data_IF_718283864225
#
_entry.id   IF_718283864225
#
_cell.length_a   1.000
_cell.length_b   1.000
_cell.length_c   1.000
_cell.angle_alpha   90.00
_cell.angle_beta   90.00
_cell.angle_gamma   90.00
#
_symmetry.space_group_name_H-M   'P 1'
#
loop_
_entity.id
_entity.type
_entity.pdbx_description
1 polymer ?
#
# COMPACT_ATOMS: atom_id res chain seq x y z
N UNK A 1 9.15 -29.99 -14.61
CA UNK A 1 9.61 -29.58 -15.78
C UNK A 1 9.23 -27.98 -14.90
N UNK A 2 10.18 -27.16 -14.37
CA UNK A 2 9.90 -25.68 -13.84
C UNK A 2 9.46 -25.09 -14.54
N UNK A 3 8.27 -24.64 -14.81
CA UNK A 3 7.79 -23.24 -15.95
C UNK A 3 8.38 -21.97 -15.30
N UNK A 4 9.12 -21.57 -15.91
CA UNK A 4 9.79 -20.11 -15.68
C UNK A 4 9.03 -19.07 -16.04
N UNK A 5 8.49 -17.97 -15.14
CA UNK A 5 7.64 -17.13 -15.62
C UNK A 5 8.71 -16.14 -16.47
N UNK A 6 7.82 -16.46 -17.37
CA UNK A 6 8.38 -15.17 -18.61
C UNK A 6 8.46 -13.84 -17.78
N UNK A 7 9.53 -12.83 -17.67
CA UNK A 7 9.32 -11.79 -17.56
C UNK A 7 8.28 -10.59 -18.45
N UNK A 8 7.14 -10.61 -17.17
CA UNK A 8 5.82 -9.96 -18.01
C UNK A 8 6.87 -8.60 -18.17
N UNK A 9 6.67 -8.38 -19.75
CA UNK A 9 6.64 -6.66 -19.96
C UNK A 9 5.80 -5.66 -19.65
N UNK A 10 6.39 -4.45 -19.04
CA UNK A 10 5.12 -4.04 -18.58
C UNK A 10 4.12 -3.59 -20.21
N UNK A 11 2.76 -3.51 -19.18
CA UNK A 11 1.74 -3.68 -20.61
C UNK A 11 1.91 -2.05 -20.94
N UNK A 12 1.97 -2.29 -22.45
CA UNK A 12 2.03 -0.86 -22.85
C UNK A 12 0.97 0.00 -23.86
N UNK A 13 0.79 0.85 -21.87
CA UNK A 13 0.01 1.84 -21.90
C UNK A 13 -1.52 1.26 -22.14
N UNK A 14 -1.92 0.47 -20.90
CA UNK A 14 -3.12 0.69 -20.82
C UNK A 14 -3.54 2.08 -19.36
N UNK A 15 -3.94 2.83 -19.68
CA UNK A 15 -4.60 3.98 -18.84
C UNK A 15 -4.85 3.28 -17.50
N UNK A 16 -5.16 4.06 -16.54
CA UNK A 16 -6.02 3.62 -16.01
C UNK A 16 -7.32 2.83 -16.38
N UNK A 17 -7.39 1.75 -16.17
CA UNK A 17 -8.45 0.88 -17.66
C UNK A 17 -9.98 1.21 -17.03
N UNK A 18 -10.23 1.87 -17.95
CA UNK A 18 -11.82 1.30 -18.16
C UNK A 18 -12.05 0.20 -18.03
N UNK A 19 -12.14 -0.91 -17.47
CA UNK A 19 -12.87 -1.90 -17.69
C UNK A 19 -12.13 -3.49 -17.70
N UNK A 20 -11.14 -3.52 -17.48
CA UNK A 20 -10.23 -4.75 -17.36
C UNK A 20 -9.29 -5.25 -16.58
N UNK A 21 -8.90 -4.30 -15.14
CA UNK A 21 -7.75 -4.97 -13.97
C UNK A 21 -8.31 -5.28 -12.75
N UNK A 22 -8.31 -5.94 -12.70
CA UNK A 22 -9.21 -6.82 -10.83
C UNK A 22 -10.12 -5.51 -9.83
N UNK A 23 -10.99 -5.16 -10.57
CA UNK A 23 -11.83 -4.38 -9.84
C UNK A 23 -12.29 -5.02 -8.78
N UNK A 24 -11.67 -5.91 -8.04
CA UNK A 24 -11.97 -6.48 -6.84
C UNK A 24 -11.14 -6.36 -5.75
N UNK A 25 -11.64 -5.97 -4.66
CA UNK A 25 -11.25 -5.55 -3.32
C UNK A 25 -10.48 -6.78 -2.70
N UNK A 26 -8.77 -6.53 -2.49
CA UNK A 26 -8.30 -7.98 -2.45
C UNK A 26 -7.60 -7.35 -0.65
N UNK A 27 -7.11 -8.24 0.00
CA UNK A 27 -6.37 -8.18 1.47
C UNK A 27 -5.04 -7.94 0.43
N UNK A 28 -4.08 -7.05 1.00
CA UNK A 28 -2.88 -6.95 0.56
C UNK A 28 -1.97 -6.78 1.36
N UNK A 29 -0.70 -7.15 1.64
CA UNK A 29 0.59 -7.16 2.21
C UNK A 29 1.52 -5.88 1.62
N UNK A 30 1.60 -4.57 1.62
CA UNK A 30 2.42 -3.81 1.20
C UNK A 30 3.91 -3.61 1.96
N UNK A 31 5.08 -3.92 2.05
CA UNK A 31 5.88 -3.95 3.08
C UNK A 31 6.33 -2.27 2.87
N UNK A 32 6.73 -1.92 3.86
CA UNK A 32 7.18 -0.56 4.39
C UNK A 32 8.35 -0.24 3.47
N UNK A 33 8.81 -0.83 3.32
CA UNK A 33 9.96 -0.97 1.88
C UNK A 33 9.47 -0.57 0.61
N UNK A 34 8.49 -1.29 0.21
CA UNK A 34 7.72 -0.21 -1.06
C UNK A 34 7.55 1.00 -0.79
N UNK A 35 7.60 2.07 -1.89
CA UNK A 35 7.54 3.01 -2.38
C UNK A 35 6.28 3.56 -1.97
N UNK A 36 5.59 4.18 -0.55
CA UNK A 36 4.05 5.12 -0.44
C UNK A 36 4.50 6.15 -0.55
N UNK A 37 3.29 6.69 -1.42
CA UNK A 37 3.41 7.93 -1.53
C UNK A 37 1.99 8.28 -0.94
N UNK A 38 1.57 9.27 0.15
CA UNK A 38 0.42 9.26 0.80
C UNK A 38 -0.02 10.40 0.00
N UNK A 39 -1.76 10.09 0.32
CA UNK A 39 -2.60 11.04 -0.51
C UNK A 39 -3.36 11.38 0.78
N UNK A 40 -3.66 10.61 1.54
CA UNK A 40 -4.24 10.86 2.90
C UNK A 40 -3.38 10.23 3.98
N UNK A 41 -3.16 10.70 4.64
CA UNK A 41 -2.25 10.72 6.01
C UNK A 41 -3.60 10.40 7.01
N UNK A 42 -4.12 10.27 8.37
CA UNK A 42 -4.40 9.92 9.23
C UNK A 42 -3.49 10.47 10.75
N UNK A 43 -4.04 11.21 11.36
CA UNK A 43 -3.70 12.23 12.35
C UNK A 43 -3.91 11.77 13.75
N UNK A 44 -3.27 11.77 14.46
CA UNK A 44 -3.87 11.33 15.65
C UNK A 44 -2.94 12.58 17.14
N UNK A 45 -4.06 12.90 17.66
CA UNK A 45 -3.87 13.95 19.01
C UNK A 45 -3.07 12.83 20.16
N UNK A 46 -1.74 13.46 20.25
CA UNK A 46 -0.84 12.86 21.62
C UNK A 46 -0.89 13.81 21.90
N UNK A 47 -1.09 13.35 23.95
CA UNK A 47 -0.23 14.40 24.82
C UNK A 47 1.00 14.15 25.06
N UNK A 48 1.59 14.97 24.83
CA UNK A 48 2.83 15.02 24.78
C UNK A 48 3.77 16.37 25.99
N UNK A 49 4.42 15.68 27.03
CA UNK A 49 4.92 16.66 27.68
C UNK A 49 6.41 17.26 27.21
N UNK A 50 6.67 18.67 27.65
CA UNK A 50 7.69 19.44 26.97
C UNK A 50 9.02 19.16 28.13
N UNK A 51 9.68 19.95 28.18
CA UNK A 51 10.78 19.73 29.20
C UNK A 51 10.64 20.65 30.36
N UNK A 52 9.69 21.36 30.87
CA UNK A 52 9.05 22.44 31.83
C UNK A 52 8.15 21.19 32.55
N UNK A 53 7.40 19.83 31.85
CA UNK A 53 6.33 19.50 32.59
C UNK A 53 5.56 19.54 31.84
N UNK A 54 4.80 20.60 31.33
CA UNK A 54 3.78 21.21 31.09
C UNK A 54 3.29 20.26 29.66
N UNK A 55 1.97 19.56 30.09
CA UNK A 55 1.34 19.00 28.46
C UNK A 55 0.74 19.92 27.94
N UNK A 56 0.87 19.16 26.31
CA UNK A 56 0.06 20.16 25.23
C UNK A 56 -0.17 18.98 24.27
N UNK A 57 -1.05 19.19 23.63
CA UNK A 57 -1.73 18.19 22.38
C UNK A 57 -1.07 18.53 20.79
N UNK A 58 -0.19 17.08 20.47
CA UNK A 58 0.04 17.45 19.05
C UNK A 58 -0.33 16.77 18.15
N UNK A 59 -0.84 17.17 17.13
CA UNK A 59 -1.66 16.57 15.93
C UNK A 59 0.04 15.29 15.39
N UNK A 60 -0.17 14.49 15.22
CA UNK A 60 1.04 13.50 14.76
C UNK A 60 0.40 12.18 13.44
N UNK A 61 1.43 12.41 12.47
CA UNK A 61 0.89 11.07 11.41
C UNK A 61 1.10 9.86 12.30
N UNK A 62 -0.43 9.56 11.73
CA UNK A 62 -0.45 7.74 12.50
C UNK A 62 0.51 6.84 11.33
N UNK A 63 1.08 5.85 12.42
CA UNK A 63 1.89 5.30 11.35
C UNK A 63 1.70 4.62 10.00
N UNK A 64 2.36 4.40 9.05
CA UNK A 64 1.85 3.06 8.16
C UNK A 64 1.49 1.53 8.39
N UNK A 65 0.25 0.97 8.10
CA UNK A 65 0.55 -0.20 8.36
C UNK A 65 0.73 -0.79 6.71
N UNK A 66 1.38 -1.98 6.87
CA UNK A 66 1.69 -3.09 5.45
C UNK A 66 0.63 -3.79 5.41
N UNK A 67 -0.13 -4.03 6.11
CA UNK A 67 -1.93 -4.53 5.77
C UNK A 67 -2.57 -3.70 5.20
N UNK A 68 -3.67 -4.12 4.73
CA UNK A 68 -4.46 -3.25 3.60
C UNK A 68 -5.47 -3.55 3.02
N UNK A 69 -6.51 -2.95 2.41
CA UNK A 69 -7.05 -3.37 1.08
C UNK A 69 -6.19 -2.56 -0.56
N UNK A 70 -5.67 -3.73 -1.05
CA UNK A 70 -6.07 -3.07 -2.39
C UNK A 70 -6.84 -2.49 -2.74
N UNK A 71 -7.24 -1.16 -3.69
CA UNK A 71 -7.94 -0.69 -4.09
C UNK A 71 -7.81 -0.95 -5.91
N UNK A 72 -6.90 -1.60 -6.07
CA UNK A 72 -6.76 -1.28 -7.82
C UNK A 72 -5.91 0.08 -7.81
N UNK A 73 -5.55 -0.26 -9.17
CA UNK A 73 -4.92 1.08 -10.01
C UNK A 73 -3.45 1.36 -8.90
N UNK A 74 -2.76 0.76 -8.32
CA UNK A 74 -1.89 0.92 -7.37
C UNK A 74 -2.20 1.88 -6.03
N UNK A 75 -3.88 1.94 -5.50
CA UNK A 75 -4.04 2.38 -4.66
C UNK A 75 -4.16 1.35 -3.27
N UNK A 76 -3.45 1.73 -2.43
CA UNK A 76 -3.92 0.81 -0.97
C UNK A 76 -4.24 1.32 0.58
N UNK A 77 -5.48 1.25 0.91
CA UNK A 77 -5.89 1.62 2.08
C UNK A 77 -5.30 0.59 3.29
N UNK A 78 -4.27 1.13 4.09
CA UNK A 78 -4.02 0.31 4.95
C UNK A 78 -4.86 0.24 6.10
N UNK A 79 -4.63 -0.74 7.48
CA UNK A 79 -5.35 -0.92 8.23
C UNK A 79 -4.84 0.30 9.40
N UNK A 80 -4.47 1.22 8.89
CA UNK A 80 -4.42 2.56 10.18
C UNK A 80 -4.81 3.32 9.18
N UNK A 81 -5.87 3.32 8.33
CA UNK A 81 -6.43 4.20 7.89
C UNK A 81 -6.18 5.08 6.84
N UNK A 82 -4.66 5.09 6.26
CA UNK A 82 -3.88 6.14 5.39
C UNK A 82 -4.22 5.42 4.08
N UNK A 83 -4.53 6.10 2.92
CA UNK A 83 -4.85 6.12 1.61
C UNK A 83 -3.36 6.50 0.87
N UNK A 84 -2.63 5.44 0.44
CA UNK A 84 -1.36 5.87 -0.74
C UNK A 84 -1.63 5.64 -1.77
N UNK A 85 -0.94 5.64 -2.56
CA UNK A 85 -0.65 5.47 -3.83
C UNK A 85 1.29 4.75 -3.53
N UNK A 86 1.13 3.72 -4.70
CA UNK A 86 2.49 2.22 -4.02
C UNK A 86 2.57 2.05 -5.97
N UNK A 87 3.59 3.31 -6.51
CA UNK A 87 4.04 2.51 -7.61
C UNK A 87 3.93 1.24 -8.14
N UNK A 88 4.95 0.29 -7.11
CA UNK A 88 5.08 -0.66 -7.64
C UNK A 88 3.54 -1.73 -7.84
N UNK A 89 2.30 -1.39 -7.02
CA UNK A 89 1.12 -1.97 -7.30
C UNK A 89 0.28 -1.59 -8.63
N UNK A 90 0.87 -0.19 -9.22
CA UNK A 90 0.43 0.59 -10.02
C UNK A 90 0.68 -0.05 -11.48
N UNK A 91 2.06 -0.70 -11.47
CA UNK A 91 2.77 -1.06 -13.19
C UNK A 91 3.23 -2.52 -12.75
N UNK A 92 3.15 -2.86 -12.00
CA UNK A 92 3.71 -4.92 -11.85
C UNK A 92 3.01 -5.81 -11.20
N UNK A 93 1.63 -5.41 -10.58
CA UNK A 93 0.58 -6.25 -10.42
C UNK A 93 -0.20 -6.76 -11.44
N UNK A 94 -0.66 -8.25 -11.17
CA UNK A 94 -0.98 -8.68 -9.51
C UNK A 94 -0.04 -9.00 -8.96
N UNK A 95 -0.32 -8.95 -7.65
CA UNK A 95 0.61 -9.41 -6.71
C UNK A 95 1.35 -10.84 -6.83
N UNK A 96 0.72 -11.41 -7.44
CA UNK A 96 1.08 -13.01 -7.38
C UNK A 96 2.62 -13.15 -7.47
N UNK A 97 3.37 -12.14 -7.66
CA UNK A 97 5.01 -12.54 -7.82
C UNK A 97 5.37 -11.83 -6.06
N UNK A 98 4.76 -11.16 -5.42
CA UNK A 98 5.13 -10.59 -4.30
C UNK A 98 4.20 -10.75 -3.07
N UNK A 99 3.01 -11.08 -3.10
CA UNK A 99 1.85 -11.95 -2.30
C UNK A 99 0.73 -12.41 -2.70
N UNK A 100 0.37 -12.43 -4.09
CA UNK A 100 -0.78 -13.48 -4.17
C UNK A 100 -0.47 -14.52 -4.87
N UNK A 101 0.44 -15.15 -4.40
CA UNK A 101 0.20 -17.14 -4.06
C UNK A 101 -0.46 -16.96 -2.56
N UNK A 102 -0.85 -16.57 -2.34
CA UNK A 102 -1.63 -16.32 -1.00
C UNK A 102 -3.17 -16.18 -1.30
N UNK A 103 -3.78 -17.05 -1.86
CA UNK A 103 -5.26 -16.78 -1.53
C UNK A 103 -6.06 -17.65 -0.62
N UNK A 104 -5.13 -17.67 0.47
CA UNK A 104 -5.66 -18.08 1.49
C UNK A 104 -4.39 -17.72 2.64
N UNK A 105 -4.55 -18.29 3.66
CA UNK A 105 -3.94 -18.02 5.05
C UNK A 105 -2.07 -17.59 4.78
N UNK A 106 -1.47 -16.87 5.35
CA UNK A 106 -0.23 -16.56 5.32
C UNK A 106 0.14 -15.94 6.77
N UNK A 107 1.61 -16.01 6.75
CA UNK A 107 2.37 -15.45 8.28
C UNK A 107 3.59 -14.55 7.11
N UNK A 108 3.49 -13.57 8.52
CA UNK A 108 4.37 -12.51 8.19
C UNK A 108 5.56 -12.62 9.00
N UNK A 109 6.97 -13.26 8.99
CA UNK A 109 7.82 -13.11 10.17
C UNK A 109 9.11 -11.89 10.03
N UNK A 110 8.82 -10.65 10.83
CA UNK A 110 10.07 -10.30 10.64
C UNK A 110 11.11 -10.58 12.00
N UNK A 111 11.66 -10.09 11.48
CA UNK A 111 13.45 -10.56 12.72
C UNK A 111 13.05 -9.60 14.06
N UNK A 112 13.32 -10.81 15.00
CA UNK A 112 13.11 -10.93 16.85
C UNK A 112 11.69 -11.47 17.42
N UNK A 113 12.09 -11.87 18.26
CA UNK A 113 11.34 -12.58 19.13
C UNK A 113 9.63 -12.09 19.22
N UNK A 114 8.23 -12.59 18.86
CA UNK A 114 7.17 -12.30 19.05
C UNK A 114 6.83 -10.80 18.06
N UNK A 115 7.03 -11.11 16.76
CA UNK A 115 6.84 -9.82 15.76
C UNK A 115 6.52 -10.44 14.58
N UNK A 116 5.87 -11.78 14.82
CA UNK A 116 5.29 -12.64 13.71
C UNK A 116 3.95 -11.98 13.78
N UNK A 117 3.41 -11.80 12.24
CA UNK A 117 2.12 -11.63 11.90
C UNK A 117 1.36 -12.80 11.62
N UNK A 118 0.25 -13.41 11.85
CA UNK A 118 -0.60 -14.00 11.10
C UNK A 118 -1.81 -13.37 10.34
N UNK A 119 -2.02 -13.83 9.14
CA UNK A 119 -3.11 -13.85 8.59
C UNK A 119 -3.84 -14.84 7.82
N UNK A 120 -5.30 -15.21 8.51
CA UNK A 120 -6.09 -16.10 8.36
C UNK A 120 -7.09 -16.02 7.60
N UNK A 121 -7.52 -16.80 6.29
CA UNK A 121 -8.45 -16.70 5.31
C UNK A 121 -9.24 -17.87 5.30
N UNK A 122 -10.78 -17.08 5.73
CA UNK A 122 -11.34 -18.12 5.64
C UNK A 122 -13.24 -17.70 4.68
N UNK A 123 -13.28 -18.35 3.77
CA UNK A 123 -14.14 -18.11 2.85
C UNK A 123 -13.59 -16.41 2.59
N UNK A 124 -14.94 -15.53 2.94
CA UNK A 124 -14.71 -14.13 2.40
C UNK A 124 -14.40 -12.68 3.65
N UNK A 125 -13.46 -13.69 4.75
CA UNK A 125 -12.75 -13.02 5.65
C UNK A 125 -11.86 -13.40 5.78
N UNK A 126 -10.99 -12.33 6.35
CA UNK A 126 -9.42 -12.41 6.66
C UNK A 126 -9.29 -11.73 7.90
N UNK A 127 -8.35 -12.67 8.98
CA UNK A 127 -8.25 -11.86 10.13
C UNK A 127 -6.73 -11.98 10.62
N UNK A 128 -6.08 -10.56 10.57
CA UNK A 128 -4.61 -10.44 10.69
C UNK A 128 -4.64 -9.83 11.99
N UNK A 129 -3.76 -11.29 12.78
CA UNK A 129 -3.61 -10.71 14.06
C UNK A 129 -1.46 -10.87 13.90
N UNK A 130 -1.47 -9.37 14.50
CA UNK A 130 -0.05 -9.01 15.07
C UNK A 130 0.40 -9.81 15.74
N UNK A 131 1.42 -10.11 16.19
CA UNK A 131 2.38 -10.20 17.45
C UNK A 131 1.74 -9.41 18.59
N UNK A 132 1.93 -9.76 19.59
CA UNK A 132 1.81 -9.38 20.77
C UNK A 132 0.35 -8.83 21.18
N UNK A 133 0.05 -7.63 21.96
CA UNK A 133 -0.76 -6.90 22.42
C UNK A 133 -1.97 -6.34 21.41
N UNK A 134 -1.86 -6.43 20.24
CA UNK A 134 -2.42 -5.61 19.33
C UNK A 134 -3.28 -6.11 19.30
N UNK A 135 -4.75 -5.44 18.67
CA UNK A 135 -5.68 -6.14 18.74
C UNK A 135 -6.14 -6.42 16.69
N UNK A 136 -6.24 -7.70 17.11
CA UNK A 136 -6.36 -8.40 15.70
C UNK A 136 -7.67 -7.74 15.10
N UNK A 137 -7.13 -7.88 13.58
CA UNK A 137 -8.50 -6.80 13.32
C UNK A 137 -8.95 -7.66 11.98
N UNK A 138 -10.20 -7.80 11.77
CA UNK A 138 -10.76 -8.57 10.69
C UNK A 138 -11.70 -8.00 9.96
N UNK A 139 -11.07 -8.76 8.51
CA UNK A 139 -11.39 -7.90 7.35
C UNK A 139 -12.61 -9.01 6.56
N UNK A 140 -13.56 -8.20 6.03
CA UNK A 140 -14.37 -9.04 5.02
C UNK A 140 -15.03 -8.49 3.85
N UNK A 141 -14.47 -8.92 2.84
CA UNK A 141 -14.99 -8.85 1.40
C UNK A 141 -15.92 -9.84 0.44
N UNK A 142 -17.11 -9.02 0.10
CA UNK A 142 -18.10 -9.38 -0.98
C UNK A 142 -18.37 -8.63 -1.85
N UNK A 143 -17.61 -9.11 -2.81
CA UNK A 143 -17.26 -8.74 -4.44
C UNK A 143 -16.60 -7.69 -4.02
N UNK A 144 -17.50 -6.35 -4.30
CA UNK A 144 -16.99 -5.12 -4.49
C UNK A 144 -17.22 -4.36 -3.07
N UNK A 145 -17.31 -4.97 -2.14
CA UNK A 145 -17.56 -4.62 -0.66
C UNK A 145 -16.29 -4.56 0.14
N UNK A 146 -15.48 -4.07 1.31
CA UNK A 146 -15.07 -4.55 2.15
C UNK A 146 -15.56 -4.02 3.35
N UNK A 147 -15.64 -4.54 4.31
CA UNK A 147 -15.13 -4.19 5.58
C UNK A 147 -14.20 -4.72 6.82
N UNK A 148 -13.68 -3.23 7.27
CA UNK A 148 -12.44 -3.39 8.26
C UNK A 148 -13.01 -2.84 9.73
N UNK A 149 -13.27 -4.49 10.23
CA UNK A 149 -13.03 -4.16 12.10
C UNK A 149 -12.01 -4.30 12.90
N UNK A 150 -11.75 -3.31 13.29
CA UNK A 150 -10.83 -3.71 14.34
C UNK A 150 -11.07 -3.40 15.50
N UNK A 151 -10.93 -4.69 15.93
CA UNK A 151 -11.14 -5.38 17.50
C UNK A 151 -10.81 -4.15 18.83
N UNK A 152 -11.50 -3.67 19.71
CA UNK A 152 -11.39 -2.91 20.41
C UNK A 152 -11.41 -1.54 20.03
N UNK A 153 -11.58 -1.07 19.29
CA UNK A 153 -11.96 0.41 18.46
C UNK A 153 -13.47 0.57 17.86
N UNK A 154 -14.38 1.61 18.30
CA UNK A 154 -15.21 2.02 17.30
C UNK A 154 -15.12 2.24 15.51
N UNK A 155 -13.84 1.88 14.83
CA UNK A 155 -13.32 2.67 13.68
C UNK A 155 -13.38 1.50 12.93
N UNK A 156 -14.62 0.95 12.96
CA UNK A 156 -14.82 0.30 11.47
C UNK A 156 -14.60 0.75 10.35
N UNK A 157 -14.41 0.72 8.80
CA UNK A 157 -14.24 1.31 7.65
C UNK A 157 -15.22 0.11 6.84
N UNK A 158 -16.26 0.73 5.96
CA UNK A 158 -16.87 0.43 5.01
C UNK A 158 -16.20 0.74 3.60
N UNK A 159 -16.08 -0.30 2.33
CA UNK A 159 -15.45 0.79 1.15
C UNK A 159 -16.47 -0.16 0.57
N UNK A 160 -16.78 0.58 -0.48
CA UNK A 160 -17.66 0.32 -1.63
C UNK A 160 -16.71 0.65 -3.16
N UNK A 161 -17.12 -0.34 -3.87
CA UNK A 161 -16.09 0.13 -5.11
C UNK A 161 -17.59 -0.04 -6.09
N UNK A 162 -17.39 0.50 -7.11
CA UNK A 162 -18.49 0.66 -8.55
C UNK A 162 -17.14 0.70 -10.06
N UNK A 163 -17.60 0.52 -10.77
CA UNK A 163 -16.56 0.34 -12.12
C UNK A 163 -15.14 1.95 -12.22
N UNK A 164 -16.42 2.74 -11.49
CA UNK A 164 -15.42 4.30 -11.77
C UNK A 164 -15.66 5.16 -10.31
N UNK A 165 -15.98 4.41 -9.13
CA UNK A 165 -15.86 5.08 -7.91
C UNK A 165 -15.32 4.11 -6.99
N UNK A 166 -15.16 4.44 -6.20
CA UNK A 166 -14.68 3.73 -4.89
C UNK A 166 -14.98 5.21 -3.21
N UNK A 167 -15.84 4.50 -2.66
CA UNK A 167 -16.32 5.45 -1.69
C UNK A 167 -15.45 4.72 -0.43
N UNK A 168 -14.99 5.15 0.49
CA UNK A 168 -14.19 5.08 1.80
C UNK A 168 -14.73 5.69 3.22
N UNK A 169 -15.80 5.03 3.74
CA UNK A 169 -16.16 5.14 5.11
C UNK A 169 -15.70 4.96 5.82
N UNK A 170 -14.80 5.99 6.67
CA UNK A 170 -14.97 5.64 8.12
C UNK A 170 -14.82 6.25 9.17
N UNK A 171 -15.58 5.14 9.58
CA UNK A 171 -16.73 5.37 11.09
C UNK A 171 -16.19 6.88 11.62
N UNK A 172 -16.54 7.58 12.23
CA UNK A 172 -16.29 8.82 12.88
C UNK A 172 -16.87 10.40 12.37
N UNK A 173 -16.48 11.16 12.60
CA UNK A 173 -16.49 12.70 12.14
C UNK A 173 -15.83 13.01 11.12
N UNK A 174 -15.39 11.80 10.00
CA UNK A 174 -14.64 11.79 9.03
C UNK A 174 -15.82 12.11 7.88
N UNK A 175 -15.58 12.71 6.73
CA UNK A 175 -16.23 12.48 5.84
C UNK A 175 -15.95 11.73 5.05
N UNK A 176 -16.57 10.78 3.78
CA UNK A 176 -16.30 10.36 2.81
C UNK A 176 -15.59 10.24 2.18
N UNK A 177 -14.16 9.22 2.04
CA UNK A 177 -13.16 9.53 1.08
C UNK A 177 -13.60 8.94 -0.39
N UNK A 178 -13.35 9.49 -1.43
CA UNK A 178 -13.69 8.75 -2.76
C UNK A 178 -12.79 8.84 -3.51
N UNK A 179 -12.73 8.27 -4.69
CA UNK A 179 -11.95 7.91 -5.62
C UNK A 179 -12.81 7.56 -6.72
N UNK A 180 -12.81 9.03 -7.62
CA UNK A 180 -12.75 8.51 -9.31
C UNK A 180 -12.29 8.37 -10.10
N UNK A 181 -12.34 7.28 -11.11
CA UNK A 181 -11.56 6.35 -12.04
C UNK A 181 -12.42 7.35 -13.13
N UNK A 182 -11.17 8.07 -14.34
CA UNK A 182 -11.47 8.22 -15.41
C UNK A 182 -10.30 7.23 -16.26
N UNK A 183 -10.40 7.24 -17.32
CA UNK A 183 -9.50 6.61 -18.26
C UNK A 183 -7.73 6.51 -18.14
N UNK A 184 -7.58 8.07 -17.79
CA UNK A 184 -5.97 8.29 -17.84
C UNK A 184 -6.02 8.91 -16.19
N UNK A 185 -6.79 9.33 -15.38
CA UNK A 185 -7.36 9.78 -14.47
C UNK A 185 -7.50 9.52 -13.17
N UNK A 186 -7.55 9.18 -12.35
CA UNK A 186 -7.51 9.40 -10.79
C UNK A 186 -7.87 10.70 -10.09
N UNK A 187 -8.62 11.07 -9.27
CA UNK A 187 -9.28 11.96 -8.29
C UNK A 187 -9.57 11.22 -7.34
N UNK A 188 -8.76 11.60 -6.59
CA UNK A 188 -8.94 11.40 -4.26
C UNK A 188 -9.39 12.72 -4.04
N UNK A 189 -10.85 12.44 -3.60
CA UNK A 189 -10.95 13.81 -2.62
C UNK A 189 -11.30 13.20 -0.90
N UNK A 190 -10.89 13.43 -0.13
CA UNK A 190 -10.30 13.35 1.14
C UNK A 190 -11.68 13.60 1.80
N UNK A 191 -12.66 14.14 1.34
CA UNK A 191 -13.88 14.62 2.04
C UNK A 191 -13.59 15.84 2.85
N UNK A 192 -14.53 16.94 2.64
CA UNK A 192 -14.77 17.67 3.56
C UNK A 192 -14.03 18.85 2.93
N UNK A 193 -13.21 18.79 2.50
CA UNK A 193 -12.55 19.74 2.25
C UNK A 193 -11.87 20.69 0.63
N UNK A 194 -12.59 20.15 0.14
CA UNK A 194 -12.13 20.21 -1.42
C UNK A 194 -10.81 20.29 -2.39
N UNK A 195 -9.94 19.52 -1.61
CA UNK A 195 -8.68 19.74 -1.97
C UNK A 195 -8.42 18.49 -2.49
N UNK A 196 -8.93 17.91 -3.61
CA UNK A 196 -8.15 16.36 -3.72
C UNK A 196 -6.82 16.62 -5.05
N UNK A 197 -6.58 15.28 -4.54
CA UNK A 197 -5.05 14.70 -5.42
C UNK A 197 -5.79 14.38 -6.58
N UNK A 198 -5.02 15.00 -7.47
CA UNK A 198 -5.35 13.96 -8.89
C UNK A 198 -4.16 12.88 -9.40
N UNK A 199 -4.06 11.89 -10.22
CA UNK A 199 -3.72 10.89 -10.39
C UNK A 199 -3.31 11.31 -11.55
N UNK A 200 -2.92 11.25 -12.53
CA UNK A 200 -2.50 11.29 -14.25
C UNK A 200 -1.77 10.34 -14.52
N UNK A 201 -2.04 9.22 -15.58
CA UNK A 201 -0.98 8.52 -16.77
C UNK A 201 -1.13 9.10 -17.77
N UNK A 202 0.14 9.34 -18.09
CA UNK A 202 0.62 10.10 -19.66
C UNK A 202 1.98 8.90 -20.30
N UNK A 203 1.64 8.04 -21.40
CA UNK A 203 2.70 7.34 -21.45
C UNK A 203 3.17 6.35 -20.42
N UNK A 204 4.30 6.47 -20.27
CA UNK A 204 5.38 5.92 -19.74
C UNK A 204 5.67 6.74 -17.86
N UNK A 205 4.49 7.63 -17.92
CA UNK A 205 4.62 8.64 -16.69
C UNK A 205 3.49 8.50 -15.92
N UNK A 206 3.30 8.40 -14.75
CA UNK A 206 2.39 8.79 -13.39
C UNK A 206 2.97 10.23 -12.93
N UNK A 207 2.00 11.34 -12.84
CA UNK A 207 1.82 12.42 -12.35
C UNK A 207 1.07 12.59 -11.13
N UNK A 208 1.10 12.69 -10.14
CA UNK A 208 0.20 12.65 -8.70
C UNK A 208 0.90 14.15 -8.27
N UNK A 209 -0.55 14.77 -8.31
CA UNK A 209 -0.88 16.52 -8.53
C UNK A 209 -1.23 16.56 -6.70
N UNK A 210 -0.43 17.04 -6.14
CA UNK A 210 -1.23 17.03 -4.25
C UNK A 210 -2.35 18.58 -4.49
N UNK A 211 -3.08 18.75 -3.80
CA UNK A 211 -3.94 19.71 -3.85
C UNK A 211 -3.16 21.40 -3.68
N UNK A 212 -3.77 22.47 -4.06
CA UNK A 212 -3.24 23.84 -3.64
C UNK A 212 -1.76 23.84 -4.86
N UNK A 213 -0.97 24.42 -4.45
CA UNK A 213 0.80 24.96 -4.86
C UNK A 213 1.46 24.00 -4.86
N UNK A 214 1.75 22.99 -4.27
CA UNK A 214 2.91 21.55 -3.98
C UNK A 214 2.97 21.31 -5.00
N UNK A 215 4.27 21.35 -4.88
CA UNK A 215 4.98 20.22 -6.59
C UNK A 215 4.40 19.00 -6.27
N UNK A 216 4.39 18.33 -8.05
CA UNK A 216 3.66 17.15 -8.19
C UNK A 216 5.23 16.34 -7.93
N UNK A 217 4.85 15.21 -7.80
CA UNK A 217 5.95 13.92 -7.91
C UNK A 217 5.30 13.27 -8.94
N UNK A 218 6.64 13.01 -9.65
CA UNK A 218 6.76 12.17 -11.38
C UNK A 218 7.13 10.45 -10.89
N UNK A 219 6.41 10.02 -11.38
CA UNK A 219 6.56 8.53 -11.42
C UNK A 219 7.36 7.95 -12.95
N UNK A 220 8.14 7.95 -13.73
CA UNK A 220 8.73 7.15 -14.75
C UNK A 220 8.90 5.90 -14.99
N UNK A 221 8.05 5.49 -15.84
CA UNK A 221 8.32 3.71 -15.84
C UNK A 221 8.95 3.50 -16.86
N UNK A 222 10.28 2.45 -17.34
CA UNK A 222 10.69 1.69 -17.89
C UNK A 222 10.32 0.41 -18.09
N UNK A 223 11.06 -0.49 -18.67
CA UNK A 223 10.54 -1.54 -19.49
C UNK A 223 10.83 -2.79 -17.65
N UNK A 224 12.13 -2.20 -17.24
CA UNK A 224 12.26 -3.24 -15.58
C UNK A 224 12.46 -1.95 -14.65
N UNK A 225 11.70 -1.02 -14.73
CA UNK A 225 12.47 -0.23 -13.44
C UNK A 225 11.37 1.16 -13.50
N UNK A 226 11.21 1.83 -12.21
CA UNK A 226 10.19 2.95 -12.01
C UNK A 226 11.46 3.87 -11.12
N UNK A 227 11.26 5.22 -11.82
CA UNK A 227 11.70 6.55 -11.08
C UNK A 227 11.14 6.89 -10.51
N UNK A 228 11.02 7.72 -8.99
CA UNK A 228 9.98 8.35 -8.65
C UNK A 228 10.73 9.64 -8.01
N UNK A 229 10.62 10.80 -8.63
CA UNK A 229 11.05 11.85 -8.41
C UNK A 229 10.31 13.05 -7.53
N UNK A 230 10.59 13.11 -6.70
CA UNK A 230 9.58 13.97 -5.93
C UNK A 230 10.13 15.12 -5.29
N UNK A 231 9.57 16.31 -5.01
CA UNK A 231 9.67 17.47 -5.06
C UNK A 231 10.68 17.78 -3.41
N UNK A 232 12.02 18.54 -3.46
CA UNK A 232 12.68 18.67 -2.22
C UNK A 232 13.75 17.57 -2.32
N UNK A 233 13.88 16.54 -3.07
CA UNK A 233 15.24 15.37 -2.69
C UNK A 233 15.55 15.44 -3.78
N UNK A 234 16.60 15.84 -4.25
CA UNK A 234 17.98 16.01 -4.99
C UNK A 234 18.03 14.43 -6.08
N UNK A 235 17.52 13.20 -5.53
CA UNK A 235 17.84 12.29 -5.90
C UNK A 235 16.60 11.53 -6.22
N UNK A 236 15.67 10.60 -6.98
CA UNK A 236 14.94 9.85 -6.78
C UNK A 236 15.35 8.50 -6.13
N UNK A 237 13.99 7.75 -6.19
CA UNK A 237 13.87 6.19 -5.73
C UNK A 237 13.77 5.89 -7.25
N UNK A 238 14.59 4.76 -7.06
CA UNK A 238 14.51 3.33 -8.21
C UNK A 238 13.95 2.45 -7.71
N UNK A 239 13.06 1.54 -8.35
CA UNK A 239 12.51 0.62 -7.79
C UNK A 239 12.74 -0.58 -9.50
N UNK A 240 13.82 -0.93 -9.17
CA UNK A 240 14.11 -2.12 -9.96
C UNK A 240 13.44 -3.83 -9.98
N UNK A 241 12.78 -3.81 -11.23
CA UNK A 241 12.17 -5.56 -10.70
C UNK A 241 13.12 -6.44 -12.20
N UNK A 242 13.03 -7.43 -11.09
CA UNK A 242 14.22 -8.54 -12.09
C UNK A 242 13.11 -9.64 -11.96
N UNK A 243 13.29 -11.08 -13.08
CA UNK A 243 12.61 -12.00 -13.01
C UNK A 243 12.07 -12.97 -11.18
N UNK A 244 13.25 -12.71 -10.75
CA UNK A 244 13.04 -13.60 -9.43
C UNK A 244 13.60 -12.70 -8.36
N UNK A 245 13.59 -11.62 -8.37
CA UNK A 245 13.48 -10.05 -7.21
C UNK A 245 13.40 -8.84 -7.57
N UNK A 246 13.23 -7.72 -6.59
CA UNK A 246 12.84 -6.50 -7.02
C UNK A 246 13.97 -5.84 -6.14
N UNK A 247 14.58 -4.81 -6.11
CA UNK A 247 15.31 -3.81 -5.84
C UNK A 247 14.54 -2.73 -5.85
N UNK A 248 14.94 -2.02 -4.26
CA UNK A 248 14.36 -0.62 -4.12
C UNK A 248 15.42 -0.30 -3.80
N UNK A 249 16.01 0.91 -4.63
CA UNK A 249 17.36 1.67 -4.29
C UNK A 249 16.93 3.30 -3.94
N UNK A 250 17.09 3.48 -2.40
CA UNK A 250 15.84 4.88 -2.36
C UNK A 250 17.76 6.22 -2.14
N UNK A 251 17.10 7.05 -3.02
CA UNK A 251 17.94 8.29 -3.04
C UNK A 251 19.05 8.58 -1.84
N UNK A 252 20.24 8.36 -2.33
CA UNK A 252 21.30 8.88 -1.76
C UNK A 252 22.38 7.90 -0.30
N UNK A 253 21.71 6.70 -0.28
CA UNK A 253 22.35 6.68 1.31
C UNK A 253 23.04 4.64 0.84
N UNK A 254 22.76 3.88 -0.81
CA UNK A 254 23.14 2.61 -1.10
C UNK A 254 22.52 1.43 -0.08
N UNK A 255 21.36 1.98 0.68
CA UNK A 255 20.77 1.27 1.35
C UNK A 255 19.01 0.68 1.02
N UNK A 256 19.32 -0.43 -0.06
CA UNK A 256 18.54 -0.94 -0.81
C UNK A 256 18.35 -2.14 -0.23
N UNK A 257 16.66 -1.83 -0.31
CA UNK A 257 16.13 -2.95 -0.16
C UNK A 257 16.14 -4.59 -1.48
N UNK A 258 16.12 -5.50 -1.36
CA UNK A 258 15.71 -6.31 -1.82
C UNK A 258 14.63 -7.57 -1.39
N UNK A 259 13.48 -7.38 -2.04
CA UNK A 259 12.62 -8.45 -2.28
C UNK A 259 12.66 -9.19 -3.49
N UNK A 260 12.94 -10.87 -2.65
CA UNK A 260 13.09 -12.14 -3.63
C UNK A 260 12.22 -13.25 -2.99
N UNK A 261 11.50 -13.79 -4.23
CA UNK A 261 11.27 -15.39 -3.89
C UNK A 261 12.23 -16.25 -3.23
N UNK A 262 12.19 -17.15 -2.79
CA UNK A 262 12.70 -17.82 -1.88
C UNK A 262 11.55 -19.59 -1.66
N UNK A 263 11.30 -20.27 -2.47
CA UNK A 263 10.81 -20.99 -2.89
C UNK A 263 9.09 -20.24 -2.76
N UNK A 264 8.40 -20.97 -1.77
CA UNK A 264 6.85 -20.33 -1.66
C UNK A 264 6.86 -19.61 -0.41
N UNK A 265 8.23 -18.78 -0.44
CA UNK A 265 8.34 -17.71 0.95
C UNK A 265 8.62 -16.44 -0.25
N UNK A 266 8.59 -15.54 0.17
CA UNK A 266 9.15 -14.07 0.17
C UNK A 266 10.24 -13.91 1.20
N UNK A 267 11.23 -12.87 1.00
CA UNK A 267 12.78 -12.28 1.67
C UNK A 267 12.60 -11.20 1.16
N UNK A 268 12.16 -9.87 2.13
CA UNK A 268 12.75 -8.99 2.41
C UNK A 268 13.68 -8.54 2.88
N UNK A 269 15.02 -8.53 2.57
CA UNK A 269 16.24 -8.32 3.05
C UNK A 269 16.68 -6.85 2.69
N UNK A 270 16.52 -5.94 3.92
CA UNK A 270 16.89 -4.25 4.15
C UNK A 270 18.72 -4.22 4.16
N UNK A 271 18.83 -2.66 4.22
CA UNK A 271 20.19 -2.72 5.08
C UNK A 271 20.32 -2.70 6.54
N UNK A 272 21.96 -3.94 6.47
CA UNK A 272 21.83 -3.82 8.41
C UNK A 272 21.73 -5.34 8.39
N UNK A 273 22.28 -5.83 10.12
CA UNK A 273 22.16 -6.84 10.67
C UNK A 273 21.23 -7.50 10.81
N UNK A 274 20.03 -8.78 10.82
CA UNK A 274 19.38 -9.54 10.97
C UNK A 274 17.82 -8.34 10.70
N UNK A 275 17.75 -8.04 9.50
CA UNK A 275 17.08 -7.05 9.22
C UNK A 275 15.62 -7.65 8.36
N UNK A 276 15.82 -9.07 7.79
CA UNK A 276 15.07 -10.23 6.72
C UNK A 276 13.94 -10.05 7.19
N UNK A 277 12.52 -9.70 6.79
CA UNK A 277 11.24 -10.27 7.16
C UNK A 277 10.91 -11.50 6.14
N UNK A 278 10.10 -12.48 6.20
CA UNK A 278 9.61 -13.57 5.26
C UNK A 278 8.48 -13.47 5.54
N UNK A 279 7.76 -13.70 4.44
CA UNK A 279 6.06 -13.45 4.25
C UNK A 279 6.47 -15.41 3.42
N UNK A 280 5.89 -16.43 4.23
CA UNK A 280 5.03 -17.50 3.73
C UNK A 280 3.69 -17.94 3.77
N UNK A 281 3.01 -18.51 2.84
CA UNK A 281 2.02 -19.24 3.00
C UNK A 281 2.04 -20.15 4.38
N UNK A 282 0.72 -20.47 4.98
CA UNK A 282 0.11 -21.33 5.98
C UNK A 282 -0.78 -22.57 5.23
N UNK A 283 -0.16 -23.12 5.49
CA UNK A 283 -0.96 -24.46 5.00
C UNK A 283 -1.82 -25.42 5.90
#
# INVERSE_FOLDING_TARGET
MQIRPTPTTPPANPGFTRGAQNINLEVAYAPEDLVKIDLIRQQEVRTVKDSEGKTHEEKVPVERSDYGISLGDGLFYDLNGNLSFVPFLAFYAPIEAAVAGVGGSFQVDPPGMFNTTDVTHRGNRFNINPSGWFDSTDVTIEGRRAKIDRRGTQLDVDIRQSENLTIIDPHGAFNDITVERQNNRLVVDPGGSGQAFVISRAGNHVDIDPPGALDSTRISVSNNSLTIDRPGFGNGTTISVEPDRILVDPAGLANNTEIRRNGESLVIDRPGWFSSTKVSAKN
#
